data_IF_478770173460
#
_entry.id   IF_478770173460
#
_cell.length_a   1.000
_cell.length_b   1.000
_cell.length_c   1.000
_cell.angle_alpha   90.00
_cell.angle_beta   90.00
_cell.angle_gamma   90.00
#
_symmetry.space_group_name_H-M   'P 1'
#
loop_
_entity.id
_entity.type
_entity.pdbx_description
1 polymer ?
#
# COMPACT_ATOMS: atom_id res chain seq x y z
N UNK A 1 -1.40 -2.31 34.82
CA UNK A 1 -0.16 -1.58 33.77
C UNK A 1 1.40 -1.02 33.94
N UNK A 2 2.18 -1.53 34.07
CA UNK A 2 3.65 -1.15 34.67
C UNK A 2 4.65 -0.41 33.67
N UNK A 3 5.39 0.06 34.44
CA UNK A 3 6.35 1.17 33.37
C UNK A 3 7.68 1.24 33.84
N UNK A 4 8.37 0.42 33.04
CA UNK A 4 9.84 0.02 33.54
C UNK A 4 10.85 1.21 32.50
N UNK A 5 11.70 1.94 33.24
CA UNK A 5 12.29 3.26 32.69
C UNK A 5 13.91 3.32 32.81
N UNK A 6 14.35 2.72 31.75
CA UNK A 6 15.55 2.58 31.49
C UNK A 6 16.34 3.55 30.89
N UNK A 7 17.95 3.62 30.93
CA UNK A 7 18.17 5.15 30.41
C UNK A 7 17.89 5.47 28.80
N UNK A 8 18.01 4.81 27.92
CA UNK A 8 17.31 5.12 26.91
C UNK A 8 16.07 4.81 26.25
N UNK A 9 14.97 4.19 27.01
CA UNK A 9 13.73 3.93 26.80
C UNK A 9 12.80 3.61 27.98
N UNK A 10 11.70 3.38 27.18
CA UNK A 10 10.60 3.51 28.60
C UNK A 10 9.59 2.65 27.92
N UNK A 11 9.32 1.29 28.60
CA UNK A 11 8.87 0.25 28.51
C UNK A 11 7.55 -0.08 29.30
N UNK A 12 6.83 -0.49 28.73
CA UNK A 12 5.01 -0.12 28.99
C UNK A 12 4.86 -1.96 29.16
N UNK A 13 4.49 -2.31 30.40
CA UNK A 13 3.78 -3.58 30.35
C UNK A 13 2.31 -3.54 31.19
N UNK A 14 1.49 -4.61 30.42
CA UNK A 14 0.55 -5.22 30.72
C UNK A 14 0.24 -6.39 31.01
N UNK A 15 0.19 -7.00 31.99
CA UNK A 15 -0.45 -9.08 32.56
C UNK A 15 1.56 -9.59 32.19
N UNK A 16 2.52 -8.68 32.65
CA UNK A 16 3.36 -9.45 32.27
C UNK A 16 3.80 -9.45 30.69
N UNK A 17 2.78 -8.75 29.68
CA UNK A 17 3.39 -8.63 28.52
C UNK A 17 3.92 -7.49 28.27
N UNK A 18 4.93 -6.73 27.41
CA UNK A 18 5.61 -5.94 26.33
C UNK A 18 4.53 -5.71 25.68
N UNK A 19 3.79 -4.09 25.58
CA UNK A 19 2.67 -3.58 25.04
C UNK A 19 3.14 -2.77 24.68
N UNK A 20 4.41 -1.75 24.99
CA UNK A 20 4.95 -0.43 24.31
C UNK A 20 6.44 -0.55 24.31
N UNK A 21 7.37 0.03 23.81
CA UNK A 21 8.32 0.60 24.03
C UNK A 21 8.90 1.88 23.39
N UNK A 22 9.29 2.74 24.00
CA UNK A 22 9.26 4.57 23.63
C UNK A 22 10.61 4.44 23.84
N UNK A 23 11.80 5.48 22.67
CA UNK A 23 12.87 6.00 22.61
C UNK A 23 12.71 7.21 24.06
N UNK A 24 13.68 7.41 25.07
CA UNK A 24 13.69 8.40 26.30
C UNK A 24 13.70 9.75 25.80
N UNK A 25 13.48 10.62 25.85
CA UNK A 25 13.61 12.07 25.18
C UNK A 25 14.18 12.84 27.27
N UNK A 26 15.32 13.11 26.72
CA UNK A 26 15.57 14.59 27.81
C UNK A 26 15.80 15.37 27.59
N UNK A 27 14.92 15.79 26.48
CA UNK A 27 14.60 17.59 26.12
C UNK A 27 13.60 17.69 27.31
N UNK A 28 13.93 19.33 27.28
CA UNK A 28 13.02 19.73 28.52
C UNK A 28 12.08 20.38 27.81
N UNK A 29 10.42 19.88 28.36
CA UNK A 29 9.23 20.64 27.27
C UNK A 29 9.03 19.01 26.28
N UNK A 30 10.27 18.63 26.19
CA UNK A 30 9.62 17.46 25.14
C UNK A 30 9.10 16.31 25.23
N UNK A 31 7.68 16.36 24.53
CA UNK A 31 7.15 14.97 24.51
C UNK A 31 7.29 14.14 23.14
N UNK A 32 6.96 12.65 22.96
CA UNK A 32 6.92 12.09 21.71
C UNK A 32 5.70 11.09 21.87
N UNK A 33 4.86 10.97 20.81
CA UNK A 33 3.72 10.25 20.68
C UNK A 33 4.39 9.69 19.14
N UNK A 34 4.22 7.99 19.01
CA UNK A 34 3.88 7.44 18.54
C UNK A 34 2.49 6.77 17.63
N UNK A 35 2.31 7.30 16.40
CA UNK A 35 0.85 7.38 15.97
C UNK A 35 0.83 5.68 15.76
N UNK A 36 1.50 5.17 15.57
CA UNK A 36 0.95 3.52 15.54
C UNK A 36 0.34 2.76 16.51
N UNK A 37 0.40 3.70 18.00
CA UNK A 37 -0.26 3.31 19.35
C UNK A 37 -1.54 3.52 18.31
N UNK A 38 -2.26 4.52 17.57
CA UNK A 38 -3.76 5.42 17.68
C UNK A 38 -4.16 4.42 16.20
N UNK A 39 -3.26 3.75 15.53
CA UNK A 39 -3.89 3.63 14.20
C UNK A 39 -5.29 2.83 14.00
N UNK A 40 -5.65 1.85 15.25
CA UNK A 40 -7.08 1.25 15.48
C UNK A 40 -7.97 2.36 16.06
N UNK A 41 -8.13 3.02 16.92
CA UNK A 41 -8.29 4.13 16.92
C UNK A 41 -8.91 5.15 15.90
N UNK A 42 -7.32 5.42 15.13
CA UNK A 42 -7.66 6.64 13.88
C UNK A 42 -8.64 6.03 12.66
N UNK A 43 -8.89 4.34 12.64
CA UNK A 43 -9.34 3.80 11.43
C UNK A 43 -10.92 4.01 12.01
N UNK A 44 -11.68 4.03 13.47
CA UNK A 44 -12.97 3.99 13.87
C UNK A 44 -13.17 5.85 13.70
N UNK A 45 -12.24 6.83 13.99
CA UNK A 45 -12.33 8.44 13.54
C UNK A 45 -11.08 9.14 13.02
N UNK A 46 -11.17 8.39 11.45
CA UNK A 46 -10.56 9.21 10.75
C UNK A 46 -10.14 10.61 10.33
N UNK A 47 -10.97 11.48 10.81
CA UNK A 47 -10.91 13.17 10.56
C UNK A 47 -10.42 13.27 11.70
N UNK A 48 -9.75 12.07 13.17
CA UNK A 48 -9.26 13.33 14.00
C UNK A 48 -7.46 13.13 13.65
N UNK A 49 -7.33 12.47 12.32
CA UNK A 49 -5.97 12.02 11.75
C UNK A 49 -5.35 13.90 11.65
N UNK A 50 -5.98 14.52 11.28
CA UNK A 50 -5.93 15.82 10.48
C UNK A 50 -5.04 16.62 11.64
N UNK A 51 -6.01 16.88 12.87
CA UNK A 51 -5.42 17.36 14.01
C UNK A 51 -4.66 16.92 15.00
N UNK A 52 -4.55 15.73 14.49
CA UNK A 52 -3.86 15.18 15.50
C UNK A 52 -1.77 15.58 15.33
N UNK A 53 -1.88 15.89 16.79
CA UNK A 53 -0.23 15.66 16.83
C UNK A 53 0.85 14.53 16.74
N UNK A 54 -0.04 13.14 16.57
CA UNK A 54 0.94 12.25 16.05
C UNK A 54 1.22 12.39 14.26
N UNK A 55 0.31 12.96 13.72
CA UNK A 55 1.21 13.03 12.46
C UNK A 55 1.64 14.26 11.98
N UNK A 56 1.86 15.65 13.08
CA UNK A 56 2.74 16.47 13.20
C UNK A 56 4.01 15.87 13.52
N UNK A 57 4.49 14.76 14.48
CA UNK A 57 5.48 14.07 14.31
C UNK A 57 5.87 12.85 13.91
N UNK A 58 5.03 12.50 12.81
CA UNK A 58 5.71 11.73 11.63
C UNK A 58 7.05 12.59 10.75
N UNK A 59 7.41 11.21 10.29
CA UNK A 59 9.14 11.58 9.81
C UNK A 59 8.44 12.58 8.26
N UNK A 60 9.59 13.58 8.29
CA UNK A 60 9.04 14.11 6.73
C UNK A 60 8.23 13.82 5.68
N UNK A 61 9.07 12.72 5.36
CA UNK A 61 8.43 11.98 4.03
C UNK A 61 7.41 11.77 3.93
N UNK A 62 7.07 10.96 5.40
CA UNK A 62 5.34 10.59 5.68
C UNK A 62 3.93 12.04 5.44
N UNK A 63 4.95 12.82 6.31
CA UNK A 63 4.09 14.13 6.34
C UNK A 63 3.85 14.63 4.71
N UNK A 64 5.17 14.54 3.80
CA UNK A 64 4.83 15.19 2.70
C UNK A 64 3.95 14.44 1.65
N UNK A 65 4.30 12.86 1.99
CA UNK A 65 3.16 11.75 1.63
C UNK A 65 1.48 11.99 1.42
N UNK A 66 1.44 12.63 2.73
CA UNK A 66 -0.03 12.74 3.31
C UNK A 66 -0.16 13.93 2.55
N UNK A 67 0.24 14.77 2.51
CA UNK A 67 -0.09 16.28 1.71
C UNK A 67 -0.30 16.41 0.47
N UNK A 68 0.90 15.86 -0.14
CA UNK A 68 0.67 15.17 -1.85
C UNK A 68 -0.33 14.30 -2.48
N UNK A 69 -1.04 13.38 -1.36
CA UNK A 69 -1.74 12.25 -2.04
C UNK A 69 -2.92 12.18 -1.02
N UNK A 70 -3.27 12.04 0.25
CA UNK A 70 -3.49 11.84 1.03
C UNK A 70 -4.66 12.91 2.05
N UNK A 71 -4.40 14.33 2.10
CA UNK A 71 -5.22 15.35 2.44
C UNK A 71 -6.89 15.29 2.68
N UNK A 72 -7.18 14.68 1.28
CA UNK A 72 -9.08 14.41 1.12
C UNK A 72 -9.10 13.33 1.40
N UNK A 73 -8.38 12.18 1.65
CA UNK A 73 -8.17 10.73 1.82
C UNK A 73 -7.33 10.28 3.34
N UNK A 74 -7.78 10.51 4.42
CA UNK A 74 -7.39 10.21 5.46
C UNK A 74 -7.44 8.91 5.93
N UNK A 75 -8.71 8.04 5.69
CA UNK A 75 -8.94 6.70 5.37
C UNK A 75 -7.69 5.78 4.87
N UNK A 76 -7.26 6.32 3.70
CA UNK A 76 -6.24 5.70 2.84
C UNK A 76 -4.91 5.59 3.69
N UNK A 77 -4.47 6.96 4.01
CA UNK A 77 -3.29 7.12 4.77
C UNK A 77 -3.41 6.26 6.02
N UNK A 78 -4.32 5.89 6.44
CA UNK A 78 -4.64 4.74 7.70
C UNK A 78 -4.43 3.56 7.56
N UNK A 79 -4.35 2.98 5.91
CA UNK A 79 -4.29 2.12 6.23
C UNK A 79 -2.53 2.13 5.65
N UNK A 80 -2.36 3.25 4.86
CA UNK A 80 -0.76 2.99 4.43
C UNK A 80 -0.13 2.65 5.94
N UNK A 81 -0.10 3.97 6.84
CA UNK A 81 0.59 3.41 8.25
C UNK A 81 0.49 1.93 8.39
N UNK A 82 -0.69 1.11 8.44
CA UNK A 82 -0.60 0.02 8.94
C UNK A 82 0.16 -0.91 7.61
N UNK A 83 0.10 -0.79 6.68
CA UNK A 83 1.24 -1.38 5.78
C UNK A 83 2.17 -1.44 6.20
N UNK A 84 3.12 0.48 6.55
CA UNK A 84 4.49 0.20 6.69
C UNK A 84 4.32 -0.10 8.32
N UNK A 85 3.64 -0.87 9.54
CA UNK A 85 4.29 -0.81 10.02
C UNK A 85 4.16 -2.58 10.11
N UNK A 86 3.68 -3.41 8.97
CA UNK A 86 4.05 -4.65 8.20
C UNK A 86 4.95 -5.00 7.93
N UNK A 87 5.59 -4.26 6.80
CA UNK A 87 6.42 -4.34 5.59
C UNK A 87 7.82 -3.52 5.99
N UNK A 88 8.10 -2.13 6.30
CA UNK A 88 8.48 -1.40 6.51
C UNK A 88 8.40 -0.04 5.68
N UNK A 89 9.09 1.03 6.16
CA UNK A 89 8.72 2.83 5.34
C UNK A 89 9.61 2.65 3.92
N UNK A 90 10.72 1.89 3.90
CA UNK A 90 11.90 2.02 2.63
C UNK A 90 10.74 1.20 1.72
N UNK A 91 10.61 -0.12 2.04
CA UNK A 91 9.55 -0.95 0.76
C UNK A 91 8.43 0.55 0.29
N UNK A 92 7.42 0.80 0.89
CA UNK A 92 6.71 1.58 0.39
C UNK A 92 6.91 2.82 0.24
N UNK A 93 8.06 3.29 0.25
CA UNK A 93 8.80 4.67 -0.40
C UNK A 93 9.51 4.15 -1.75
N UNK A 94 9.66 3.00 -1.60
CA UNK A 94 10.30 3.07 -3.51
C UNK A 94 8.84 2.86 -3.67
N UNK A 95 7.85 1.05 -3.44
CA UNK A 95 6.65 1.02 -4.15
C UNK A 95 6.04 2.64 -4.99
N UNK A 96 6.18 3.60 -3.74
CA UNK A 96 4.97 5.15 -4.22
C UNK A 96 6.37 5.64 -5.29
N UNK A 97 7.86 5.50 -5.51
CA UNK A 97 8.64 6.25 -6.68
C UNK A 97 8.19 5.03 -7.85
N UNK A 98 8.25 3.94 -7.43
CA UNK A 98 7.53 3.45 -8.80
C UNK A 98 6.35 3.85 -9.71
N UNK A 99 5.49 3.71 -8.47
CA UNK A 99 4.47 4.32 -9.27
C UNK A 99 4.26 5.99 -10.18
N UNK A 100 5.01 6.75 -9.31
CA UNK A 100 5.29 8.31 -10.00
C UNK A 100 5.85 8.13 -10.94
N UNK A 101 6.88 7.15 -11.62
CA UNK A 101 7.34 6.87 -12.73
C UNK A 101 6.10 6.38 -13.55
N UNK A 102 5.30 5.46 -13.13
CA UNK A 102 4.56 5.13 -13.87
C UNK A 102 3.29 6.24 -14.38
N UNK A 103 2.41 7.09 -13.42
CA UNK A 103 1.31 7.65 -13.35
C UNK A 103 1.09 8.01 -12.07
N UNK A 104 0.92 9.35 -11.71
CA UNK A 104 0.67 10.13 -10.47
C UNK A 104 -0.95 9.70 -9.88
N UNK A 105 -1.59 9.47 -10.91
CA UNK A 105 -3.20 9.45 -10.68
C UNK A 105 -3.04 7.87 -10.03
N UNK A 106 -2.35 6.75 -10.59
CA UNK A 106 -2.26 5.43 -9.94
C UNK A 106 -1.58 5.22 -8.44
N UNK A 107 -1.00 6.58 -7.44
CA UNK A 107 -0.96 6.40 -6.01
C UNK A 107 -2.16 6.07 -5.35
N UNK A 108 -2.70 5.18 -5.12
CA UNK A 108 -3.23 4.53 -4.18
C UNK A 108 -2.66 3.52 -3.43
N UNK A 109 -3.28 3.38 -2.11
CA UNK A 109 -2.74 2.60 -1.04
C UNK A 109 -3.17 1.34 -1.38
N UNK A 110 -3.42 0.73 -1.94
CA UNK A 110 -4.12 -0.92 -2.92
C UNK A 110 -3.12 -0.92 -3.96
N UNK A 111 -2.59 -0.39 -4.95
CA UNK A 111 -1.40 -0.42 -5.57
C UNK A 111 -0.13 -0.27 -5.23
N UNK A 112 -0.05 0.50 -4.03
CA UNK A 112 1.06 0.81 -3.25
C UNK A 112 1.33 -0.82 -2.19
N UNK A 113 -0.14 -1.37 -1.86
CA UNK A 113 -0.04 -2.98 -1.59
C UNK A 113 0.48 -3.63 -2.97
N UNK A 114 0.02 -3.57 -3.64
CA UNK A 114 0.33 -4.85 -4.78
C UNK A 114 1.57 -4.39 -4.77
N UNK A 115 2.31 -3.69 -4.97
CA UNK A 115 3.92 -3.85 -5.12
C UNK A 115 4.62 -3.74 -4.18
N UNK A 116 4.50 -3.49 -3.20
CA UNK A 116 5.06 -3.72 -1.42
C UNK A 116 4.99 -5.47 -1.45
N UNK A 117 3.79 -6.02 -1.22
CA UNK A 117 3.41 -7.52 -1.69
C UNK A 117 3.87 -8.13 -2.61
N UNK A 118 4.07 -7.60 -4.10
CA UNK A 118 4.69 -8.51 -5.10
C UNK A 118 4.28 -10.08 -4.76
N UNK A 119 2.77 -10.71 -5.23
CA UNK A 119 2.92 -11.90 -5.73
C UNK A 119 3.14 -11.73 -7.06
N UNK A 120 3.96 -12.17 -7.75
CA UNK A 120 4.84 -12.27 -9.33
C UNK A 120 3.50 -12.15 -9.91
N UNK A 121 2.59 -10.77 -9.86
CA UNK A 121 1.87 -10.73 -11.59
C UNK A 121 2.51 -9.51 -12.62
N UNK A 122 3.11 -9.93 -13.67
CA UNK A 122 3.01 -9.24 -14.75
C UNK A 122 4.51 -8.06 -13.89
N UNK A 123 6.04 -8.80 -13.83
CA UNK A 123 6.69 -9.03 -14.43
C UNK A 123 7.90 -10.56 -14.65
N UNK A 124 7.31 -11.41 -15.13
CA UNK A 124 8.14 -12.23 -15.47
C UNK A 124 8.38 -12.12 -17.13
N UNK A 125 9.55 -11.93 -17.57
CA UNK A 125 9.81 -11.91 -18.97
C UNK A 125 9.39 -13.56 -19.06
N UNK A 126 8.29 -13.43 -19.60
CA UNK A 126 7.44 -14.85 -20.35
C UNK A 126 8.61 -16.05 -20.75
N UNK A 127 9.15 -16.93 -19.46
CA UNK A 127 9.39 -18.21 -19.47
C UNK A 127 8.67 -18.68 -20.53
N UNK A 128 9.26 -19.29 -21.71
CA UNK A 128 7.92 -19.88 -23.15
C UNK A 128 6.45 -19.49 -23.10
N UNK A 129 6.40 -18.64 -23.26
CA UNK A 129 4.55 -18.33 -23.62
C UNK A 129 4.21 -20.48 -24.26
N UNK A 130 3.50 -20.72 -23.19
CA UNK A 130 3.10 -21.98 -23.99
C UNK A 130 1.59 -21.70 -24.24
N UNK A 131 2.21 -21.59 -26.46
CA UNK A 131 1.23 -21.21 -27.31
C UNK A 131 0.16 -21.94 -27.56
N UNK A 132 0.28 -23.58 -27.23
CA UNK A 132 -0.86 -24.34 -26.97
C UNK A 132 -2.32 -24.37 -26.85
N UNK A 133 -2.38 -23.12 -26.16
CA UNK A 133 -3.96 -22.85 -25.37
C UNK A 133 -4.26 -21.75 -26.57
N UNK A 134 -3.33 -20.96 -26.96
CA UNK A 134 -3.84 -19.70 -27.63
C UNK A 134 -3.90 -20.22 -29.63
N UNK A 135 -3.25 -21.57 -30.07
CA UNK A 135 -3.12 -21.86 -31.21
C UNK A 135 -4.86 -23.17 -30.65
N UNK A 136 -4.88 -23.61 -30.16
CA UNK A 136 -6.30 -24.41 -30.17
C UNK A 136 -7.45 -23.38 -29.94
N UNK A 137 -7.60 -22.09 -29.33
CA UNK A 137 -8.39 -21.24 -29.18
C UNK A 137 -8.76 -20.77 -30.60
N UNK A 138 -7.27 -20.61 -31.81
CA UNK A 138 -7.79 -19.80 -33.18
C UNK A 138 -8.11 -21.10 -33.98
N UNK A 139 -8.04 -22.41 -33.84
CA UNK A 139 -8.40 -23.27 -34.52
C UNK A 139 -9.77 -23.64 -34.02
N UNK A 140 -10.49 -23.54 -32.58
CA UNK A 140 -12.04 -23.74 -32.40
C UNK A 140 -12.12 -22.40 -33.33
N UNK A 141 -11.62 -20.87 -33.61
CA UNK A 141 -13.03 -20.12 -34.01
C UNK A 141 -12.88 -20.03 -35.46
N UNK A 142 -11.82 -20.95 -36.03
CA UNK A 142 -11.76 -21.45 -37.69
C UNK A 142 -12.42 -22.59 -37.83
N UNK A 143 -12.83 -23.24 -37.11
CA UNK A 143 -13.65 -24.16 -37.45
C UNK A 143 -14.93 -24.01 -37.27
N UNK A 144 -15.59 -22.69 -36.51
CA UNK A 144 -16.84 -22.13 -35.93
C UNK A 144 -16.92 -21.57 -36.99
N UNK A 145 -16.01 -20.48 -37.68
CA UNK A 145 -16.18 -19.63 -38.70
C UNK A 145 -16.41 -20.21 -40.12
N UNK A 146 -15.96 -21.42 -40.11
CA UNK A 146 -16.32 -22.89 -41.42
C UNK A 146 -17.79 -22.95 -41.16
N UNK A 147 -17.58 -23.84 -39.90
CA UNK A 147 -19.04 -24.46 -39.89
C UNK A 147 -20.46 -23.43 -39.56
N UNK A 148 -20.11 -22.15 -39.65
CA UNK A 148 -21.27 -21.52 -39.35
C UNK A 148 -20.91 -20.53 -40.99
N UNK A 149 -20.47 -20.79 -41.92
CA UNK A 149 -20.23 -19.81 -43.10
C UNK A 149 -20.20 -18.31 -42.90
N UNK A 150 -19.39 -18.04 -41.86
CA UNK A 150 -19.54 -16.52 -41.41
C UNK A 150 -17.98 -15.53 -42.62
N UNK A 151 -18.04 -16.21 -43.50
CA UNK A 151 -16.85 -15.56 -44.46
C UNK A 151 -17.48 -15.18 -45.21
N UNK A 152 -18.88 -15.41 -45.94
CA UNK A 152 -19.63 -15.29 -46.99
C UNK A 152 -20.46 -14.04 -47.04
N UNK A 153 -20.87 -13.21 -46.18
CA UNK A 153 -21.89 -11.99 -45.45
C UNK A 153 -21.09 -10.99 -44.61
N UNK A 154 -20.48 -10.27 -46.16
CA UNK A 154 -20.28 -8.64 -45.32
C UNK A 154 -19.00 -8.18 -46.58
N UNK A 155 -19.25 -8.42 -47.87
CA UNK A 155 -18.87 -7.13 -48.97
C UNK A 155 -20.06 -6.03 -49.00
N UNK A 156 -19.73 -5.17 -48.03
CA UNK A 156 -20.62 -3.76 -48.61
C UNK A 156 -19.97 -2.90 -49.89
N UNK A 157 -20.71 -3.68 -51.11
CA UNK A 157 -20.05 -2.67 -51.91
C UNK A 157 -20.78 -1.28 -52.22
N UNK A 158 -20.05 -0.48 -51.99
CA UNK A 158 -20.32 1.20 -52.18
C UNK A 158 -19.96 2.00 -51.66
#
# INVERSE_FOLDING_TARGET
MMAKIYPDTIEIFYKDKLIASHKRSYLNHHWTVDINHFIHTLKKKPGALHSSVGRHQLSPELQELYHKYYTNNPKDFIVLLELIKEKDLESVLEAIKELEKIKVEMINTDNIKNIVFKSPTMDNPLGSKDISIQKASLEQISILNEMFKLNSVGGYGN
#
